data_IF_156124632181
#
_entry.id   IF_156124632181
#
_cell.length_a   1.000
_cell.length_b   1.000
_cell.length_c   1.000
_cell.angle_alpha   90.00
_cell.angle_beta   90.00
_cell.angle_gamma   90.00
#
_symmetry.space_group_name_H-M   'P 1'
#
loop_
_entity.id
_entity.type
_entity.pdbx_description
1 polymer ?
#
# COMPACT_ATOMS: atom_id res chain seq x y z
N UNK A 1 14.39 -36.52 8.14
CA UNK A 1 15.73 -35.32 7.77
C UNK A 1 14.83 -34.20 7.09
N UNK A 2 13.89 -33.55 7.76
CA UNK A 2 13.20 -32.66 6.97
C UNK A 2 14.23 -31.49 7.03
N UNK A 3 15.21 -31.32 5.82
CA UNK A 3 15.85 -29.87 5.27
C UNK A 3 14.49 -28.93 5.16
N UNK A 4 14.66 -27.94 6.33
CA UNK A 4 14.28 -26.80 5.97
C UNK A 4 15.63 -25.77 5.23
N UNK A 5 15.22 -25.88 4.22
CA UNK A 5 16.14 -24.88 3.40
C UNK A 5 15.86 -23.56 4.26
N UNK A 6 16.70 -22.51 4.31
CA UNK A 6 16.15 -21.69 5.21
C UNK A 6 15.68 -20.24 3.83
N UNK A 7 14.04 -20.18 3.40
CA UNK A 7 14.06 -19.42 2.41
C UNK A 7 15.03 -18.07 2.41
N UNK A 8 15.77 -17.76 1.55
CA UNK A 8 16.79 -16.96 1.83
C UNK A 8 15.88 -15.14 1.84
N UNK A 9 14.98 -14.91 2.58
CA UNK A 9 14.50 -13.54 2.51
C UNK A 9 15.07 -12.53 1.98
N UNK A 10 14.43 -11.38 1.11
CA UNK A 10 15.25 -10.40 0.93
C UNK A 10 15.39 -9.37 2.13
N UNK A 11 16.41 -8.51 1.86
CA UNK A 11 16.73 -8.20 2.63
C UNK A 11 15.90 -6.73 2.32
N UNK A 12 15.05 -6.02 3.65
CA UNK A 12 14.57 -4.92 3.64
C UNK A 12 14.68 -3.85 3.17
N UNK A 13 14.57 -3.70 1.42
CA UNK A 13 15.34 -3.38 0.70
C UNK A 13 14.98 -1.54 1.09
N UNK A 14 14.39 -0.96 1.82
CA UNK A 14 14.05 0.39 2.16
C UNK A 14 13.06 0.42 3.27
N UNK A 15 13.56 1.32 4.24
CA UNK A 15 13.16 1.64 5.88
C UNK A 15 11.89 2.42 5.34
N UNK A 16 10.95 2.35 6.35
CA UNK A 16 9.60 3.58 6.05
C UNK A 16 10.39 4.76 6.58
N UNK A 17 9.39 5.64 6.22
CA UNK A 17 9.99 7.08 7.06
C UNK A 17 9.97 7.16 8.12
N UNK A 18 11.50 8.58 8.48
CA UNK A 18 11.93 8.44 9.47
C UNK A 18 11.23 9.83 10.06
N UNK A 19 10.91 9.61 11.64
CA UNK A 19 10.43 10.78 12.00
C UNK A 19 10.54 12.28 12.18
N UNK A 20 11.95 12.19 11.53
CA UNK A 20 12.68 13.45 10.87
C UNK A 20 11.80 14.34 9.66
N UNK A 21 11.66 13.56 8.66
CA UNK A 21 11.00 12.76 7.82
C UNK A 21 10.11 13.76 7.91
N UNK A 22 8.95 13.09 8.48
CA UNK A 22 7.11 13.58 8.73
C UNK A 22 7.46 15.02 9.28
N UNK A 23 8.50 15.19 10.26
CA UNK A 23 8.19 16.32 11.01
C UNK A 23 8.81 17.42 9.92
N UNK A 24 9.73 17.64 8.82
CA UNK A 24 9.93 18.41 7.83
C UNK A 24 8.79 18.38 7.33
N UNK A 25 7.78 17.71 6.92
CA UNK A 25 6.41 17.25 5.70
C UNK A 25 5.72 18.86 6.86
N UNK A 26 5.33 18.52 8.09
CA UNK A 26 4.71 18.93 8.85
C UNK A 26 5.26 20.55 8.61
N UNK A 27 6.28 20.88 8.90
CA UNK A 27 7.04 21.91 8.84
C UNK A 27 7.10 23.13 7.22
N UNK A 28 7.12 22.18 5.79
CA UNK A 28 6.57 22.58 4.95
C UNK A 28 5.59 23.11 4.56
N UNK A 29 4.39 22.22 5.14
CA UNK A 29 3.06 22.47 5.08
C UNK A 29 2.69 23.41 5.79
N UNK A 30 3.37 23.74 7.07
CA UNK A 30 3.35 25.62 8.31
C UNK A 30 3.41 26.55 6.88
N UNK A 31 4.58 26.59 6.25
CA UNK A 31 4.64 27.78 4.88
C UNK A 31 3.40 28.32 4.88
N UNK A 32 3.24 29.67 4.35
CA UNK A 32 2.44 30.48 3.90
C UNK A 32 1.69 29.97 2.47
N UNK A 33 0.54 30.00 2.90
CA UNK A 33 -0.05 28.66 1.62
C UNK A 33 -0.08 27.79 0.94
N UNK A 34 0.64 27.02 2.34
CA UNK A 34 1.16 25.66 2.25
C UNK A 34 -0.27 24.96 3.23
N UNK A 35 -0.58 23.61 2.77
CA UNK A 35 -1.25 22.40 3.89
C UNK A 35 -0.44 21.01 4.14
N UNK A 36 -1.13 20.42 5.10
CA UNK A 36 -0.94 19.07 5.29
C UNK A 36 -1.87 18.21 5.28
N UNK A 37 -2.12 17.16 4.44
CA UNK A 37 -3.39 16.21 4.66
C UNK A 37 -2.80 14.72 4.61
N UNK A 38 -3.67 14.04 5.27
CA UNK A 38 -2.94 12.77 5.22
C UNK A 38 -4.20 11.40 4.70
N UNK A 39 -4.03 10.69 4.13
CA UNK A 39 -4.65 9.60 3.88
C UNK A 39 -4.03 7.82 4.03
N UNK A 40 -4.70 6.99 4.14
CA UNK A 40 -4.29 5.47 4.59
C UNK A 40 -4.79 4.86 2.99
N UNK A 41 -3.66 3.73 2.64
CA UNK A 41 -3.40 2.79 1.56
C UNK A 41 -4.08 1.55 2.26
N UNK A 42 -5.42 1.84 1.18
CA UNK A 42 -6.27 0.39 1.31
C UNK A 42 -5.83 -1.37 0.80
N UNK A 43 -5.38 -1.48 2.15
CA UNK A 43 -5.11 -3.11 1.87
C UNK A 43 -3.34 -2.91 1.14
N UNK A 44 -2.42 -2.10 1.80
CA UNK A 44 -1.08 -1.92 1.62
C UNK A 44 -0.79 -3.18 0.52
N UNK A 45 -0.88 -4.13 1.00
CA UNK A 45 0.31 -5.38 1.16
C UNK A 45 -0.01 -6.03 -0.23
N UNK A 46 -1.66 -6.51 0.03
CA UNK A 46 -2.21 -6.80 -0.92
C UNK A 46 -2.19 -6.26 -2.90
N UNK A 47 -2.11 -4.90 -2.74
CA UNK A 47 -1.84 -3.74 -4.19
C UNK A 47 -0.99 -4.63 -4.75
N UNK A 48 0.48 -5.21 -4.29
CA UNK A 48 1.09 -5.69 -4.67
C UNK A 48 1.20 -7.29 -4.85
N UNK A 49 2.43 -7.50 -6.07
CA UNK A 49 2.41 -8.96 -6.16
C UNK A 49 3.55 -9.66 -5.22
N UNK A 50 3.05 -10.66 -5.06
CA UNK A 50 4.13 -11.49 -4.67
C UNK A 50 5.42 -12.25 -5.14
N UNK A 51 6.54 -12.09 -5.52
CA UNK A 51 7.28 -12.53 -5.89
C UNK A 51 8.20 -13.69 -5.35
N UNK A 52 9.27 -13.77 -5.84
CA UNK A 52 10.46 -15.27 -5.75
C UNK A 52 9.91 -15.95 -5.55
N UNK A 53 10.25 -16.96 -4.63
CA UNK A 53 9.55 -18.79 -4.84
C UNK A 53 8.57 -18.64 -4.71
N UNK A 54 7.35 -20.01 -5.42
CA UNK A 54 6.18 -20.04 -4.98
C UNK A 54 5.87 -20.59 -3.84
N UNK A 55 4.73 -19.97 -3.09
CA UNK A 55 4.52 -19.87 -1.93
C UNK A 55 2.70 -20.07 -1.71
N UNK A 56 2.50 -21.10 -1.15
CA UNK A 56 1.06 -21.97 -1.11
C UNK A 56 0.65 -21.78 0.19
N UNK A 57 -0.57 -21.14 -0.10
CA UNK A 57 -1.58 -21.31 1.44
C UNK A 57 -2.98 -22.22 1.54
N UNK A 58 -3.22 -22.10 2.89
CA UNK A 58 -4.30 -23.02 3.15
C UNK A 58 -5.25 -22.22 3.77
N UNK A 59 -6.43 -22.25 2.55
CA UNK A 59 -8.01 -21.13 3.20
C UNK A 59 -8.19 -21.99 4.13
N UNK A 60 -8.89 -21.51 5.25
CA UNK A 60 -9.81 -21.64 6.49
C UNK A 60 -11.16 -22.46 5.47
N UNK A 61 -11.59 -23.20 6.43
CA UNK A 61 -12.65 -23.94 5.63
C UNK A 61 -13.70 -22.72 5.37
N UNK A 62 -14.61 -21.94 6.24
CA UNK A 62 -15.18 -20.82 6.28
C UNK A 62 -14.85 -20.23 4.59
N UNK A 63 -13.61 -20.48 4.20
CA UNK A 63 -13.43 -19.39 2.75
C UNK A 63 -13.39 -20.22 1.23
N UNK A 64 -13.72 -21.46 1.46
CA UNK A 64 -13.55 -22.72 0.61
C UNK A 64 -14.82 -22.05 -0.31
N UNK A 65 -14.57 -22.02 -1.64
CA UNK A 65 -15.73 -21.62 -2.68
C UNK A 65 -16.62 -22.17 -2.25
N UNK A 66 -17.49 -21.57 -2.23
CA UNK A 66 -19.22 -22.55 -2.36
C UNK A 66 -19.71 -22.78 -3.39
N UNK A 67 -20.57 -23.84 -4.15
CA UNK A 67 -21.36 -23.79 -5.31
C UNK A 67 -22.21 -22.61 -5.51
N UNK A 68 -22.07 -22.38 -6.75
CA UNK A 68 -22.93 -20.88 -6.96
C UNK A 68 -24.04 -21.44 -7.81
N UNK A 69 -25.65 -20.57 -7.68
CA UNK A 69 -26.38 -20.51 -8.69
C UNK A 69 -26.13 -19.97 -9.91
N UNK A 70 -26.44 -20.61 -10.74
CA UNK A 70 -26.26 -19.98 -12.19
C UNK A 70 -27.03 -18.32 -12.22
N UNK A 71 -27.93 -18.12 -11.98
CA UNK A 71 -27.88 -16.32 -11.78
C UNK A 71 -27.17 -15.53 -11.40
N UNK A 72 -25.74 -16.09 -11.10
CA UNK A 72 -24.77 -14.96 -10.57
C UNK A 72 -23.68 -14.77 -11.49
N UNK A 73 -23.94 -15.61 -12.41
CA UNK A 73 -23.16 -15.73 -13.91
C UNK A 73 -23.25 -14.83 -15.12
N UNK A 74 -22.56 -14.16 -15.58
CA UNK A 74 -23.00 -13.90 -17.06
C UNK A 74 -23.16 -14.96 -18.00
N UNK A 75 -22.59 -15.94 -17.89
CA UNK A 75 -22.64 -17.53 -18.91
C UNK A 75 -22.88 -18.81 -18.36
N UNK A 76 -23.81 -19.37 -18.53
CA UNK A 76 -23.93 -20.88 -18.20
C UNK A 76 -22.55 -21.52 -18.25
N UNK A 77 -21.78 -21.64 -19.06
CA UNK A 77 -20.13 -22.54 -19.17
C UNK A 77 -19.86 -21.43 -17.99
N UNK A 78 -19.47 -20.63 -17.91
CA UNK A 78 -18.53 -19.86 -16.62
C UNK A 78 -19.29 -20.38 -15.41
N UNK A 79 -20.74 -20.77 -15.27
CA UNK A 79 -21.52 -21.10 -13.85
C UNK A 79 -20.99 -22.81 -13.75
N UNK A 80 -21.17 -23.38 -15.03
CA UNK A 80 -20.34 -24.91 -14.68
C UNK A 80 -18.86 -25.02 -14.47
N UNK A 81 -18.11 -24.32 -14.99
CA UNK A 81 -16.52 -24.59 -14.38
C UNK A 81 -16.14 -24.28 -13.29
N UNK A 82 -17.15 -22.86 -12.56
CA UNK A 82 -16.57 -22.74 -11.17
C UNK A 82 -17.05 -23.68 -10.24
N UNK A 83 -18.55 -23.98 -10.78
CA UNK A 83 -19.14 -25.05 -10.04
C UNK A 83 -18.35 -26.44 -9.56
N UNK A 84 -17.62 -26.93 -10.97
CA UNK A 84 -16.89 -28.21 -11.11
C UNK A 84 -15.71 -27.78 -10.10
N UNK A 85 -15.11 -26.72 -10.12
CA UNK A 85 -14.11 -26.32 -9.87
C UNK A 85 -13.91 -25.89 -8.31
N UNK A 86 -15.06 -25.74 -7.74
CA UNK A 86 -15.74 -25.36 -6.50
C UNK A 86 -15.78 -26.88 -5.64
N UNK A 87 -16.59 -27.81 -6.12
CA UNK A 87 -16.94 -29.41 -6.19
C UNK A 87 -15.53 -30.10 -5.75
N UNK A 88 -14.37 -30.07 -6.78
CA UNK A 88 -12.75 -30.16 -6.93
C UNK A 88 -12.16 -29.77 -5.47
N UNK A 89 -12.29 -28.97 -5.24
CA UNK A 89 -11.59 -28.02 -4.05
C UNK A 89 -12.27 -28.60 -2.91
N UNK A 90 -13.24 -28.73 -2.72
CA UNK A 90 -14.06 -29.19 -1.39
C UNK A 90 -14.17 -30.43 -1.16
N UNK A 91 -13.57 -31.54 -2.18
CA UNK A 91 -13.02 -32.82 -2.21
C UNK A 91 -11.65 -33.55 -1.87
N UNK A 92 -11.05 -32.26 -1.72
CA UNK A 92 -9.60 -32.42 -1.36
C UNK A 92 -9.31 -32.45 0.41
N UNK A 93 -8.21 -33.57 0.51
CA UNK A 93 -8.41 -33.53 2.23
C UNK A 93 -7.51 -31.70 2.82
N UNK A 94 -6.84 -31.63 1.90
CA UNK A 94 -5.75 -30.30 2.63
C UNK A 94 -5.81 -29.45 1.40
N UNK A 95 -6.38 -28.77 0.54
CA UNK A 95 -6.60 -28.29 -0.24
C UNK A 95 -5.51 -26.71 -0.19
N UNK A 96 -5.09 -26.57 -1.57
CA UNK A 96 -4.05 -25.26 -1.14
C UNK A 96 -3.86 -24.12 -2.24
N UNK A 97 -3.71 -23.18 -2.49
CA UNK A 97 -3.95 -22.13 -3.84
C UNK A 97 -2.53 -21.46 -3.65
N UNK A 98 -1.92 -20.99 -4.83
CA UNK A 98 -0.77 -20.25 -4.79
C UNK A 98 -1.06 -18.70 -4.34
N UNK A 99 0.19 -18.30 -3.23
CA UNK A 99 -0.22 -16.89 -2.95
C UNK A 99 0.15 -15.77 -4.32
N UNK A 100 -0.70 -14.84 -4.49
CA UNK A 100 -0.33 -14.50 -6.06
C UNK A 100 0.30 -13.09 -5.15
N UNK A 101 -0.43 -12.37 -4.21
CA UNK A 101 -0.44 -11.03 -3.91
C UNK A 101 0.24 -11.49 -2.45
N UNK A 102 1.32 -9.94 -2.11
CA UNK A 102 1.67 -9.72 -1.12
C UNK A 102 0.56 -9.66 0.13
N UNK A 103 0.76 -10.36 1.32
CA UNK A 103 -0.41 -10.54 2.58
C UNK A 103 0.55 -10.42 3.65
N UNK A 104 -0.70 -9.47 4.39
CA UNK A 104 -0.05 -9.70 6.11
C UNK A 104 0.12 -11.08 6.55
N UNK A 105 1.44 -10.94 7.42
CA UNK A 105 2.14 -12.22 7.72
C UNK A 105 3.20 -13.07 7.24
N UNK A 106 3.43 -12.62 5.66
CA UNK A 106 4.30 -12.94 4.93
C UNK A 106 5.66 -12.20 4.39
N UNK A 107 6.95 -12.03 5.22
CA UNK A 107 8.33 -11.53 5.80
C UNK A 107 8.35 -10.45 4.80
N UNK A 108 8.63 -10.91 3.33
CA UNK A 108 8.86 -10.32 2.31
C UNK A 108 7.52 -9.23 1.51
N UNK A 109 6.08 -9.47 2.27
CA UNK A 109 5.15 -8.34 1.64
C UNK A 109 5.30 -6.89 1.98
N UNK A 110 6.22 -6.64 3.08
CA UNK A 110 6.35 -5.06 3.00
C UNK A 110 7.89 -4.68 1.97
N UNK A 111 8.59 -5.47 1.82
CA UNK A 111 9.74 -5.39 0.54
C UNK A 111 9.05 -5.35 -0.83
N UNK A 112 7.86 -5.76 -1.68
CA UNK A 112 7.34 -5.90 -2.74
C UNK A 112 6.11 -5.02 -2.57
N UNK A 113 5.56 -4.56 -1.20
CA UNK A 113 5.23 -2.76 -1.24
C UNK A 113 5.33 -2.00 -1.58
N UNK A 114 6.88 -1.95 -0.81
CA UNK A 114 7.38 -0.59 -1.14
C UNK A 114 8.26 -0.35 -2.35
N UNK A 115 8.06 -1.68 -2.94
CA UNK A 115 9.37 -1.88 -4.60
C UNK A 115 7.93 -1.16 -5.33
N UNK A 116 6.61 -1.62 -5.07
CA UNK A 116 5.19 -1.38 -6.29
C UNK A 116 5.22 0.37 -5.65
N UNK A 117 4.90 0.44 -4.47
CA UNK A 117 4.87 2.31 -4.17
C UNK A 117 5.52 2.96 -4.82
N UNK A 118 7.20 2.58 -4.35
CA UNK A 118 7.89 3.57 -5.18
C UNK A 118 8.06 3.81 -6.19
N UNK A 119 7.84 2.45 -7.01
CA UNK A 119 7.82 2.80 -8.46
C UNK A 119 6.72 3.06 -9.04
N UNK A 120 5.50 3.29 -8.62
CA UNK A 120 3.89 3.90 -8.90
C UNK A 120 4.33 5.24 -8.50
N UNK A 121 5.03 6.07 -7.51
CA UNK A 121 5.24 7.20 -7.18
C UNK A 121 6.09 8.14 -8.19
N UNK A 122 7.06 6.98 -8.38
CA UNK A 122 8.05 7.76 -9.56
C UNK A 122 7.57 7.66 -10.77
N UNK A 123 6.07 6.72 -11.15
CA UNK A 123 5.48 6.77 -12.43
C UNK A 123 4.68 8.32 -12.55
N UNK A 124 4.46 8.92 -11.72
CA UNK A 124 3.44 9.81 -11.51
C UNK A 124 4.44 11.69 -11.74
N UNK A 125 5.45 11.36 -11.88
CA UNK A 125 6.40 12.48 -11.63
C UNK A 125 7.05 13.07 -10.09
N UNK A 126 6.94 12.18 -9.60
CA UNK A 126 7.90 12.66 -8.02
C UNK A 126 9.15 11.95 -8.26
N UNK A 127 9.78 12.30 -7.29
CA UNK A 127 11.33 11.97 -7.48
C UNK A 127 11.70 11.66 -5.95
N UNK A 128 12.47 10.58 -5.70
CA UNK A 128 12.79 9.99 -4.14
C UNK A 128 13.81 11.38 -4.06
N UNK A 129 14.16 11.65 -2.75
CA UNK A 129 14.91 13.03 -2.14
C UNK A 129 16.16 12.59 -2.04
N UNK A 130 16.63 11.29 -1.40
CA UNK A 130 17.84 10.73 -1.31
C UNK A 130 17.43 10.12 -0.86
N UNK A 131 19.15 8.81 -0.15
CA UNK A 131 19.12 7.37 0.34
C UNK A 131 18.71 7.68 1.80
N UNK A 132 19.39 8.78 2.50
CA UNK A 132 18.98 9.27 3.83
C UNK A 132 17.80 9.71 4.07
N UNK A 133 16.56 9.56 2.84
CA UNK A 133 15.75 10.12 3.67
C UNK A 133 14.84 8.88 2.80
N UNK A 134 14.38 7.62 3.07
CA UNK A 134 13.81 6.68 2.57
C UNK A 134 12.29 6.96 2.55
N UNK A 135 11.72 6.39 2.29
CA UNK A 135 10.03 6.87 1.92
C UNK A 135 9.54 8.30 1.95
N UNK A 136 10.28 8.84 0.88
CA UNK A 136 9.89 10.49 1.14
C UNK A 136 10.34 11.35 -0.29
N UNK A 137 9.31 11.94 -1.09
CA UNK A 137 9.51 11.85 -2.09
C UNK A 137 9.15 13.31 -2.36
N UNK A 138 9.34 14.33 -3.74
CA UNK A 138 8.86 15.19 -3.94
C UNK A 138 8.46 15.65 -5.77
N UNK A 139 7.42 15.87 -6.01
CA UNK A 139 6.84 16.26 -7.25
C UNK A 139 7.32 17.83 -7.61
N UNK A 140 7.86 18.23 -8.37
CA UNK A 140 8.81 19.33 -8.66
C UNK A 140 7.93 19.96 -9.39
N UNK A 141 6.53 19.89 -10.38
CA UNK A 141 5.78 20.71 -10.80
C UNK A 141 4.87 21.11 -9.92
N UNK A 142 4.41 20.09 -9.20
CA UNK A 142 3.32 20.39 -8.23
C UNK A 142 3.61 20.81 -6.98
N UNK A 143 5.32 20.70 -6.34
CA UNK A 143 5.74 21.70 -5.17
C UNK A 143 5.56 20.63 -3.93
N UNK A 144 5.09 19.37 -4.43
CA UNK A 144 4.40 18.92 -3.23
C UNK A 144 5.53 17.66 -2.36
N UNK A 145 5.42 18.07 -1.71
CA UNK A 145 6.78 16.77 -0.53
C UNK A 145 5.44 15.57 0.11
N UNK A 146 5.80 14.41 -0.46
CA UNK A 146 5.49 13.27 0.02
C UNK A 146 6.09 12.44 1.18
N UNK A 147 5.58 12.20 2.13
CA UNK A 147 6.12 10.99 3.05
C UNK A 147 5.21 9.63 3.26
N UNK A 148 6.02 8.66 3.14
CA UNK A 148 5.12 7.54 3.43
C UNK A 148 5.86 6.93 4.32
N UNK A 149 4.53 5.96 5.30
CA UNK A 149 5.31 5.21 6.45
C UNK A 149 3.83 3.91 6.19
N UNK A 150 4.41 2.93 5.85
CA UNK A 150 4.13 1.59 5.21
C UNK A 150 2.48 2.12 4.66
N UNK A 151 1.49 1.82 5.41
CA UNK A 151 0.20 2.31 4.57
C UNK A 151 -0.38 4.05 4.96
N UNK A 152 0.50 4.66 5.66
CA UNK A 152 -0.06 6.20 6.17
C UNK A 152 0.85 6.93 4.86
N UNK A 153 -0.06 7.96 4.12
CA UNK A 153 0.51 8.74 3.32
C UNK A 153 0.24 9.80 3.80
N UNK A 154 1.70 11.07 4.12
CA UNK A 154 1.32 12.55 4.46
C UNK A 154 1.82 13.12 3.39
N UNK A 155 0.87 13.99 2.75
CA UNK A 155 1.24 14.89 1.86
C UNK A 155 1.44 16.63 1.86
N UNK A 156 2.12 17.27 1.77
CA UNK A 156 2.39 18.59 2.41
C UNK A 156 2.67 19.71 0.90
N UNK A 157 2.06 20.62 1.13
CA UNK A 157 2.49 21.89 -0.30
C UNK A 157 1.57 22.71 -0.38
N UNK A 158 1.58 23.63 -1.53
CA UNK A 158 0.72 24.63 -2.31
C UNK A 158 -0.53 24.19 -1.88
N UNK A 159 -1.74 24.07 -0.82
CA UNK A 159 -2.75 23.91 -0.97
C UNK A 159 -4.10 24.10 -1.80
N UNK A 160 -3.88 24.81 -3.42
CA UNK A 160 -4.30 24.93 -4.18
C UNK A 160 -3.74 23.44 -5.57
N UNK A 161 -2.13 23.01 -4.98
CA UNK A 161 -1.81 21.12 -5.75
C UNK A 161 -2.08 19.72 -4.52
N UNK A 162 -2.76 20.41 -3.78
CA UNK A 162 -3.02 18.92 -2.85
C UNK A 162 -3.85 18.24 -3.77
N UNK A 163 -5.13 18.25 -4.12
CA UNK A 163 -6.03 17.49 -4.78
C UNK A 163 -5.48 17.17 -5.64
N UNK A 164 -4.52 17.82 -6.94
CA UNK A 164 -4.06 17.11 -8.00
C UNK A 164 -3.04 16.30 -7.58
N UNK A 165 -2.22 16.40 -6.51
CA UNK A 165 -1.51 15.40 -5.99
C UNK A 165 -2.02 14.05 -5.56
N UNK A 166 -2.97 14.55 -4.58
CA UNK A 166 -3.69 12.77 -4.67
C UNK A 166 -4.65 12.45 -5.71
N UNK A 167 -5.15 13.27 -6.49
CA UNK A 167 -6.09 12.19 -7.79
C UNK A 167 -4.69 11.54 -8.60
N UNK A 168 -3.10 12.08 -9.00
CA UNK A 168 -1.77 11.39 -9.42
C UNK A 168 -1.89 10.22 -8.99
N UNK A 169 -1.76 9.93 -7.37
CA UNK A 169 -1.07 9.09 -6.29
C UNK A 169 -2.55 8.33 -6.47
N UNK A 170 -3.71 8.15 -6.29
CA UNK A 170 -4.77 6.83 -6.58
C UNK A 170 -5.40 6.70 -8.13
N UNK A 171 -4.48 7.61 -9.31
CA UNK A 171 -4.51 6.79 -9.95
C UNK A 171 -3.40 5.71 -10.41
N UNK A 172 -2.90 5.51 -9.40
CA UNK A 172 -1.87 4.19 -9.61
C UNK A 172 -2.05 3.21 -8.35
N UNK A 173 -2.57 3.68 -7.25
CA UNK A 173 -2.56 2.98 -5.66
C UNK A 173 -4.14 2.99 -5.54
N UNK A 174 -4.74 2.22 -4.34
CA UNK A 174 -5.78 2.26 -3.64
C UNK A 174 -5.74 2.95 -2.78
N UNK A 175 -5.77 4.04 -2.51
CA UNK A 175 -5.68 5.61 -1.61
C UNK A 175 -7.19 6.16 -0.98
N UNK A 176 -7.43 5.78 0.09
CA UNK A 176 -8.83 6.26 0.71
C UNK A 176 -8.63 7.64 0.44
N UNK A 177 -9.79 8.21 1.22
CA UNK A 177 -9.87 9.82 0.71
C UNK A 177 -8.90 10.34 2.03
N UNK A 178 -8.45 11.54 1.37
CA UNK A 178 -7.80 12.71 2.23
C UNK A 178 -8.38 13.26 3.32
N UNK A 179 -7.81 13.58 4.49
CA UNK A 179 -7.78 14.05 5.38
C UNK A 179 -7.21 15.12 6.09
N UNK A 180 -7.46 15.87 7.03
CA UNK A 180 -6.66 17.02 7.74
C UNK A 180 -5.51 16.36 8.26
N UNK A 181 -4.12 16.58 8.72
CA UNK A 181 -3.62 16.30 9.89
C UNK A 181 -4.12 16.54 11.22
N UNK A 182 -5.04 15.38 11.87
CA UNK A 182 -5.55 15.46 13.02
C UNK A 182 -4.93 13.95 13.70
N UNK A 183 -4.34 13.13 13.38
CA UNK A 183 -3.64 12.18 13.74
C UNK A 183 -2.38 11.23 13.04
N UNK A 184 -1.03 11.27 13.15
CA UNK A 184 -0.64 10.24 12.15
C UNK A 184 0.53 9.58 13.02
N UNK A 185 0.61 7.98 12.88
CA UNK A 185 1.20 7.61 13.41
C UNK A 185 1.28 7.52 15.19
N UNK A 186 0.28 7.86 15.66
CA UNK A 186 -0.64 7.76 17.07
C UNK A 186 0.09 8.53 17.63
N UNK A 187 0.67 9.73 16.97
CA UNK A 187 0.80 11.30 17.79
C UNK A 187 -0.54 11.93 16.84
N UNK A 188 -1.07 12.95 18.16
CA UNK A 188 -2.19 13.59 17.31
C UNK A 188 -1.48 14.41 17.27
N UNK A 189 -2.01 15.95 16.09
CA UNK A 189 -1.16 17.09 15.44
C UNK A 189 -2.55 17.85 15.92
N UNK A 190 -1.49 18.90 16.01
CA UNK A 190 -2.30 20.27 16.14
C UNK A 190 -1.57 21.62 15.72
N UNK A 191 -2.21 22.45 14.76
CA UNK A 191 -1.58 23.46 13.89
C UNK A 191 -1.98 24.67 14.36
N UNK A 192 -1.28 25.28 15.17
CA UNK A 192 -1.41 26.23 15.96
C UNK A 192 -0.75 27.55 14.95
N UNK A 193 -1.59 28.71 15.22
CA UNK A 193 -0.54 30.17 14.25
C UNK A 193 0.41 30.66 14.95
N UNK A 194 1.39 30.51 14.86
CA UNK A 194 2.43 31.31 15.71
C UNK A 194 3.25 32.81 14.80
N UNK A 195 2.93 33.56 15.98
CA UNK A 195 3.15 34.95 15.02
C UNK A 195 4.65 35.37 15.18
N UNK A 196 5.53 35.42 14.30
CA UNK A 196 7.10 35.87 14.99
C UNK A 196 6.82 37.39 14.50
N UNK A 197 7.21 38.08 15.69
CA UNK A 197 7.68 39.18 15.34
C UNK A 197 9.22 39.81 15.45
#
# INVERSE_FOLDING_TARGET
>A
KQYFEQAAFMDLGNSPATIESARLCDFYGCLKGHMVSVADAGQAYIQAELGGDDCWISLPREEYPQVQEQKVFSHPSAAKAYNDAARKWNSMRNPVTPMLKALYGHPDSVTYWEVKCDEDIKSVGSVAIGAEWPSAYFHKELKLLLIIYVDDFKLAGPEENLDAGWALLRAKLNIGPEGPLAMYLGCKQRRDTMTLY
#
